data_IF_517762556382
#
_entry.id   IF_517762556382
#
_cell.length_a   1.000
_cell.length_b   1.000
_cell.length_c   1.000
_cell.angle_alpha   90.00
_cell.angle_beta   90.00
_cell.angle_gamma   90.00
#
_symmetry.space_group_name_H-M   'P 1'
#
loop_
_entity.id
_entity.type
_entity.pdbx_description
1 polymer ?
#
# COMPACT_ATOMS: atom_id res chain seq x y z
N UNK A 1 -18.06 -16.61 9.69
CA UNK A 1 -17.54 -15.52 9.27
C UNK A 1 -18.07 -14.69 9.27
N UNK A 2 -18.21 -13.38 9.50
CA UNK A 2 -19.03 -12.22 8.71
C UNK A 2 -18.63 -12.09 7.41
N UNK A 3 -19.53 -11.52 6.22
CA UNK A 3 -18.45 -11.26 4.92
C UNK A 3 -18.16 -10.44 5.14
N UNK A 4 -18.14 -9.32 5.92
CA UNK A 4 -17.09 -8.15 5.88
C UNK A 4 -15.78 -8.19 5.76
N UNK A 5 -15.49 -9.27 7.05
CA UNK A 5 -14.14 -9.60 7.15
C UNK A 5 -13.03 -10.33 5.64
N UNK A 6 -14.17 -11.22 4.94
CA UNK A 6 -13.71 -11.36 3.77
C UNK A 6 -13.29 -10.23 2.89
N UNK A 7 -13.95 -9.56 2.51
CA UNK A 7 -14.26 -8.63 1.89
C UNK A 7 -12.70 -7.11 1.76
N UNK A 8 -12.54 -6.86 3.32
CA UNK A 8 -11.36 -6.85 3.43
C UNK A 8 -10.18 -7.10 3.29
N UNK A 9 -10.08 -8.87 3.63
CA UNK A 9 -9.03 -9.37 2.87
C UNK A 9 -8.50 -9.48 1.04
N UNK A 10 -9.62 -9.82 0.93
CA UNK A 10 -9.55 -9.48 -0.52
C UNK A 10 -9.60 -8.09 -1.29
N UNK A 11 -10.25 -6.94 -0.53
CA UNK A 11 -9.32 -5.56 -1.17
C UNK A 11 -7.63 -5.77 -0.74
N UNK A 12 -7.20 -6.14 0.32
CA UNK A 12 -5.78 -6.47 0.70
C UNK A 12 -5.16 -6.77 -0.57
N UNK A 13 -5.75 -7.99 -0.68
CA UNK A 13 -4.75 -8.90 -1.51
C UNK A 13 -4.75 -8.15 -3.00
N UNK A 14 -5.90 -7.73 -3.35
CA UNK A 14 -6.31 -6.93 -4.49
C UNK A 14 -5.37 -5.62 -4.82
N UNK A 15 -5.05 -4.91 -3.86
CA UNK A 15 -4.89 -3.54 -3.52
C UNK A 15 -2.77 -3.87 -3.46
N UNK A 16 -2.62 -4.79 -3.05
CA UNK A 16 -0.79 -5.07 -2.85
C UNK A 16 -0.78 -5.18 -4.34
N UNK A 17 -0.77 -6.06 -5.38
CA UNK A 17 -0.01 -6.22 -6.69
C UNK A 17 -0.07 -4.42 -7.30
N UNK A 18 -1.17 -3.82 -7.22
CA UNK A 18 -1.51 -2.71 -7.44
C UNK A 18 -0.46 -1.51 -6.93
N UNK A 19 -0.18 -1.76 -6.18
CA UNK A 19 0.83 -0.94 -5.03
C UNK A 19 2.14 -1.04 -5.64
N UNK A 20 2.45 -2.61 -5.45
CA UNK A 20 3.88 -2.78 -5.94
C UNK A 20 4.53 -2.92 -7.46
N UNK A 21 3.10 -2.53 -7.47
CA UNK A 21 3.33 -1.82 -9.60
C UNK A 21 3.56 -0.59 -9.63
N UNK A 22 3.16 0.56 -9.04
CA UNK A 22 3.34 1.29 -9.15
C UNK A 22 4.97 1.74 -8.78
N UNK A 23 5.48 0.94 -8.08
CA UNK A 23 7.08 1.05 -7.28
C UNK A 23 7.74 0.48 -8.30
N UNK A 24 7.40 -0.26 -9.66
CA UNK A 24 8.45 -0.73 -10.18
C UNK A 24 8.46 -0.16 -11.57
N UNK A 25 7.76 1.30 -11.20
CA UNK A 25 7.96 2.13 -12.55
C UNK A 25 8.93 3.09 -12.16
N UNK A 26 9.55 3.37 -13.32
CA UNK A 26 11.04 3.97 -13.54
C UNK A 26 10.39 5.65 -13.00
N UNK A 27 10.57 6.15 -11.76
CA UNK A 27 10.16 7.32 -11.90
C UNK A 27 10.90 8.85 -12.54
N UNK A 28 12.29 8.10 -12.61
CA UNK A 28 13.51 9.02 -13.91
C UNK A 28 13.31 9.12 -14.73
N UNK A 29 12.60 8.25 -15.45
CA UNK A 29 12.18 8.20 -16.63
C UNK A 29 10.79 9.07 -17.13
N UNK A 30 10.15 8.90 -16.41
CA UNK A 30 8.55 9.14 -16.32
C UNK A 30 9.14 10.91 -16.39
N UNK A 31 9.88 11.71 -14.99
CA UNK A 31 10.14 12.88 -14.85
C UNK A 31 11.01 13.65 -16.39
N UNK A 32 12.18 12.57 -16.68
CA UNK A 32 12.57 13.27 -17.63
C UNK A 32 11.47 13.26 -19.10
N UNK A 33 10.76 12.32 -19.21
CA UNK A 33 9.58 12.71 -20.62
C UNK A 33 8.69 13.63 -20.44
N UNK A 34 9.21 14.23 -19.10
CA UNK A 34 7.86 15.41 -18.41
C UNK A 34 6.05 15.25 -17.86
N UNK A 35 6.00 13.64 -17.74
CA UNK A 35 4.91 13.34 -17.68
C UNK A 35 4.64 13.57 -16.00
N UNK A 36 4.91 14.63 -15.60
CA UNK A 36 4.14 14.91 -14.34
C UNK A 36 3.46 14.43 -13.24
N UNK A 37 2.35 14.29 -14.21
CA UNK A 37 0.99 13.55 -13.66
C UNK A 37 1.14 12.25 -13.07
N UNK A 38 1.85 11.43 -14.12
CA UNK A 38 2.65 9.68 -14.06
C UNK A 38 3.09 9.87 -12.59
N UNK A 39 4.20 11.07 -12.97
CA UNK A 39 5.23 10.67 -11.60
C UNK A 39 4.89 11.12 -10.26
N UNK A 40 3.77 12.23 -10.28
CA UNK A 40 2.96 12.14 -9.27
C UNK A 40 2.36 11.05 -8.38
N UNK A 41 1.47 10.50 -9.18
CA UNK A 41 0.15 9.09 -9.07
C UNK A 41 1.47 7.93 -8.45
N UNK A 42 2.85 7.77 -9.49
CA UNK A 42 3.42 6.48 -8.98
C UNK A 42 3.96 7.32 -7.57
N UNK A 43 4.62 7.99 -6.97
CA UNK A 43 5.04 8.29 -5.60
C UNK A 43 3.88 7.87 -4.94
N UNK A 44 3.11 8.88 -5.16
CA UNK A 44 1.90 9.43 -3.80
C UNK A 44 0.64 8.37 -3.82
N UNK A 45 0.30 7.73 -5.31
CA UNK A 45 -0.46 6.55 -5.28
C UNK A 45 -0.27 5.43 -4.15
N UNK A 46 0.51 4.79 -4.35
CA UNK A 46 0.85 3.65 -3.40
C UNK A 46 0.25 4.24 -1.63
N UNK A 47 0.97 5.33 -1.19
CA UNK A 47 0.65 5.70 0.00
C UNK A 47 -1.27 6.14 -0.04
N UNK A 48 -1.58 6.93 -0.72
CA UNK A 48 -3.30 6.73 -1.05
C UNK A 48 -4.25 5.61 -0.56
N UNK A 49 -3.78 4.45 -1.27
CA UNK A 49 -4.46 3.33 -1.00
C UNK A 49 -4.12 2.54 0.43
N UNK A 50 -3.06 2.52 1.05
CA UNK A 50 -2.43 2.08 2.34
C UNK A 50 -3.64 2.70 3.03
N UNK A 51 -3.35 4.17 2.98
CA UNK A 51 -4.21 5.01 3.78
C UNK A 51 -5.80 4.85 4.33
N UNK A 52 -6.21 4.31 2.65
CA UNK A 52 -7.73 4.00 2.28
C UNK A 52 -7.61 2.04 2.98
N UNK A 53 -6.82 2.11 2.93
CA UNK A 53 -6.89 0.23 3.87
C UNK A 53 -7.08 0.53 5.25
N UNK A 54 -6.07 0.57 5.90
CA UNK A 54 -5.93 1.45 7.17
C UNK A 54 -7.12 1.73 7.74
N UNK A 55 -7.78 2.96 7.18
CA UNK A 55 -8.87 3.74 7.74
C UNK A 55 -9.91 2.50 7.57
N UNK A 56 -10.19 1.93 6.40
CA UNK A 56 -11.06 0.67 6.43
C UNK A 56 -11.30 -0.15 7.52
N UNK A 57 -9.91 -0.68 8.10
CA UNK A 57 -9.69 -2.03 8.48
C UNK A 57 -9.98 -0.98 10.04
N UNK A 58 -9.70 -0.05 10.45
CA UNK A 58 -9.78 0.78 11.81
C UNK A 58 -11.50 0.93 11.79
N UNK A 59 -12.06 1.22 10.80
CA UNK A 59 -13.46 1.46 11.04
C UNK A 59 -13.77 0.15 11.48
N UNK A 60 -13.85 -0.74 10.62
CA UNK A 60 -14.03 -2.62 11.39
C UNK A 60 -13.25 -2.88 11.94
N UNK A 61 -12.10 -2.63 13.12
CA UNK A 61 -11.90 -2.74 14.26
C UNK A 61 -13.08 -2.58 15.58
N UNK A 62 -13.33 -1.61 15.04
CA UNK A 62 -14.75 -0.96 15.97
C UNK A 62 -15.86 -1.98 15.82
N UNK A 63 -15.86 -2.34 15.43
CA UNK A 63 -17.01 -3.85 14.69
C UNK A 63 -17.13 -5.41 15.52
N UNK A 64 -15.75 -5.65 15.46
CA UNK A 64 -15.53 -6.68 15.26
C UNK A 64 -14.98 -7.40 16.60
N UNK A 65 -14.74 -6.93 17.43
CA UNK A 65 -14.14 -7.24 18.85
C UNK A 65 -13.54 -8.30 18.69
N UNK A 66 -12.13 -8.22 18.21
CA UNK A 66 -11.08 -9.35 18.14
C UNK A 66 -11.21 -10.58 17.55
N UNK A 67 -11.78 -10.57 15.98
CA UNK A 67 -11.98 -11.66 14.86
C UNK A 67 -10.05 -11.28 14.82
N UNK A 68 -9.99 -13.03 14.62
CA UNK A 68 -8.46 -13.49 13.78
C UNK A 68 -8.17 -12.93 12.91
N UNK A 69 -9.45 -13.11 11.26
CA UNK A 69 -9.11 -12.55 10.47
C UNK A 69 -8.49 -11.19 10.11
N UNK A 70 -9.86 -10.37 10.83
CA UNK A 70 -9.02 -8.95 11.07
C UNK A 70 -7.64 -8.47 11.70
N UNK A 71 -6.91 -9.02 12.96
CA UNK A 71 -6.02 -8.89 13.41
C UNK A 71 -4.98 -9.45 11.85
N UNK A 72 -5.28 -10.26 11.31
CA UNK A 72 -3.99 -10.41 10.27
C UNK A 72 -4.48 -9.44 9.25
N UNK A 73 -5.24 -9.15 8.70
CA UNK A 73 -6.00 -7.79 7.79
C UNK A 73 -4.95 -6.40 8.22
N UNK A 74 -4.86 -6.72 9.54
CA UNK A 74 -4.50 -5.19 10.28
C UNK A 74 -2.89 -5.61 9.69
N UNK A 75 -2.12 -6.76 10.46
CA UNK A 75 -1.16 -7.10 9.86
C UNK A 75 -0.52 -6.78 8.74
N UNK A 76 -1.27 -7.67 7.48
CA UNK A 76 -0.65 -6.89 6.28
C UNK A 76 -1.35 -5.74 5.74
N UNK A 77 -2.29 -5.11 6.16
CA UNK A 77 -2.11 -3.53 6.20
C UNK A 77 -0.91 -2.51 6.86
N UNK A 78 -0.39 -2.87 7.68
CA UNK A 78 0.87 -2.68 8.68
C UNK A 78 2.25 -2.86 7.32
N UNK A 79 2.12 -3.63 7.17
CA UNK A 79 3.17 -4.77 6.21
C UNK A 79 3.21 -3.55 4.91
N UNK A 80 1.82 -3.47 4.32
CA UNK A 80 2.07 -2.72 3.39
C UNK A 80 2.35 -1.30 3.00
N UNK A 81 2.05 -1.07 4.54
CA UNK A 81 2.26 0.60 4.83
C UNK A 81 4.30 1.23 5.69
N UNK A 82 4.57 -0.40 5.88
CA UNK A 82 6.43 0.08 6.13
C UNK A 82 6.89 -0.50 5.26
N UNK A 83 6.63 -1.54 4.18
CA UNK A 83 7.27 -2.07 3.32
C UNK A 83 7.79 -0.41 2.07
N UNK A 84 7.23 0.17 1.95
CA UNK A 84 7.31 1.02 1.47
C UNK A 84 8.23 1.84 1.78
N UNK A 85 8.54 2.27 3.25
CA UNK A 85 9.34 3.23 3.40
C UNK A 85 10.88 2.31 3.63
N UNK A 86 10.60 1.15 4.00
CA UNK A 86 12.08 0.02 3.55
C UNK A 86 12.64 -0.02 2.20
N UNK A 87 11.93 -0.46 1.45
CA UNK A 87 12.47 0.34 0.30
C UNK A 87 12.52 1.54 -0.44
N UNK A 88 12.19 2.45 0.05
CA UNK A 88 12.63 3.89 -0.45
C UNK A 88 14.13 3.71 1.03
N UNK A 89 14.15 3.69 1.78
CA UNK A 89 15.32 3.38 2.33
C UNK A 89 16.27 3.15 1.88
N UNK A 90 16.59 1.62 1.40
CA UNK A 90 17.05 0.90 0.79
C UNK A 90 17.48 1.37 -0.66
N UNK A 91 16.70 1.96 -1.37
CA UNK A 91 16.84 2.67 -2.47
C UNK A 91 18.19 3.70 -2.41
N UNK A 92 17.77 4.71 -1.24
CA UNK A 92 18.65 5.96 -0.61
C UNK A 92 19.89 5.46 -0.44
N UNK A 93 19.77 4.52 0.47
CA UNK A 93 21.25 3.86 0.75
C UNK A 93 22.12 3.28 -0.10
N UNK A 94 21.58 2.60 -0.96
CA UNK A 94 22.08 1.59 -1.73
C UNK A 94 22.91 2.44 -2.77
N UNK A 95 22.29 3.58 -2.84
CA UNK A 95 22.60 5.13 -4.27
C UNK A 95 22.37 4.51 -5.44
N UNK A 96 21.45 3.65 -5.33
CA UNK A 96 20.53 3.57 -6.62
C UNK A 96 19.74 4.42 -6.57
N UNK A 97 19.99 5.33 -7.67
CA UNK A 97 19.06 6.12 -7.94
C UNK A 97 17.68 5.40 -8.60
N UNK A 98 16.61 5.13 -7.96
CA UNK A 98 15.77 4.90 -8.86
C UNK A 98 15.01 5.84 -9.90
#
# INVERSE_FOLDING_TARGET
MKKESIILLVLSIVIYPIELSFWWVPTKTINEMGLNGLYILTIFGPWFLSIILIILSLSYLKKSNGNKLFKVSLCLSSIFFFLPIAFFIYVISSGITA
#
